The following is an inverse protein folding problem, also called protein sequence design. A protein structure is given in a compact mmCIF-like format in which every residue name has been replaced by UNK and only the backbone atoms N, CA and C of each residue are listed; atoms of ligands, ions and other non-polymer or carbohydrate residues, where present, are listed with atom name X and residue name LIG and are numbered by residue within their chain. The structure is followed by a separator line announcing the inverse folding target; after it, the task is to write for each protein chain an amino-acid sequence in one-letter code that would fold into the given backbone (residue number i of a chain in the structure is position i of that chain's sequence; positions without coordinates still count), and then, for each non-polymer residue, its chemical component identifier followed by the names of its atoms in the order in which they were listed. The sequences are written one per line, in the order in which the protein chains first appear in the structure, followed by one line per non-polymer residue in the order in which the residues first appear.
data_IF_648957940949
#
_entry.id   IF_648957940949
#
_cell.length_a   1.000
_cell.length_b   1.000
_cell.length_c   1.000
_cell.angle_alpha   90.00
_cell.angle_beta   90.00
_cell.angle_gamma   90.00
#
_symmetry.space_group_name_H-M   'P 1'
#
loop_
_entity.id
_entity.type
_entity.pdbx_description
1 polymer ?
#
# COMPACT_ATOMS: atom_id res chain seq x y z
N UNK A 1 10.70 -9.59 30.26
CA UNK A 1 10.00 -10.25 29.25
C UNK A 1 8.67 -9.65 29.11
N UNK A 2 7.67 -9.28 29.87
CA UNK A 2 6.04 -8.59 29.59
C UNK A 2 6.56 -7.15 28.89
N UNK A 3 7.35 -6.43 28.89
CA UNK A 3 7.30 -5.23 28.55
C UNK A 3 7.82 -5.10 27.45
N UNK A 4 9.06 -5.79 26.73
CA UNK A 4 9.50 -6.15 25.78
C UNK A 4 8.32 -6.49 24.22
N UNK A 5 7.33 -7.50 24.66
CA UNK A 5 6.52 -8.42 24.19
C UNK A 5 5.28 -6.87 24.08
N UNK A 6 4.60 -6.26 24.72
CA UNK A 6 3.87 -5.19 24.97
C UNK A 6 4.36 -4.29 23.87
N UNK A 7 5.64 -3.72 23.61
CA UNK A 7 6.30 -2.91 22.69
C UNK A 7 6.25 -3.38 21.29
N UNK A 8 6.62 -5.20 21.04
CA UNK A 8 6.58 -5.23 19.98
C UNK A 8 5.02 -5.12 18.88
N UNK A 9 4.09 -5.66 20.07
CA UNK A 9 2.57 -5.78 20.01
C UNK A 9 2.38 -4.18 19.44
N UNK A 10 2.58 -3.35 20.32
CA UNK A 10 2.31 -1.45 19.92
C UNK A 10 3.07 -1.16 18.53
N UNK A 11 4.30 -1.98 17.99
CA UNK A 11 4.81 -1.36 16.94
C UNK A 11 4.33 -2.35 15.26
N UNK A 12 4.05 -3.48 16.29
CA UNK A 12 3.17 -4.37 14.82
C UNK A 12 2.44 -3.58 14.63
N UNK A 13 1.10 -3.01 15.78
CA UNK A 13 -0.17 -2.46 15.35
C UNK A 13 -0.35 -1.24 14.81
N UNK A 14 1.08 -0.87 15.02
CA UNK A 14 1.23 0.44 14.06
C UNK A 14 1.60 0.39 12.75
N UNK A 15 1.91 -0.65 12.38
CA UNK A 15 2.53 -0.96 11.16
C UNK A 15 1.41 -1.40 10.18
N UNK A 16 0.43 -2.13 10.87
CA UNK A 16 -0.39 -2.51 10.26
C UNK A 16 -1.22 -1.45 10.12
N UNK A 17 -1.84 -0.70 10.85
CA UNK A 17 -2.34 0.65 10.34
C UNK A 17 -1.89 1.46 9.47
N UNK A 18 -0.10 1.43 9.16
CA UNK A 18 0.41 2.03 7.93
C UNK A 18 0.13 1.44 6.77
N UNK A 19 0.22 0.26 6.47
CA UNK A 19 0.17 -0.75 5.55
C UNK A 19 -1.13 -0.81 5.00
N UNK A 20 -2.11 -0.81 6.11
CA UNK A 20 -3.76 -0.62 5.85
C UNK A 20 -3.81 0.65 4.88
N UNK A 21 -3.07 1.92 5.70
CA UNK A 21 -3.13 2.96 5.07
C UNK A 21 -2.99 3.54 3.72
N UNK A 22 -1.59 2.99 3.48
CA UNK A 22 -1.00 2.83 2.53
C UNK A 22 -1.54 1.93 1.26
N UNK A 23 -1.87 0.66 1.31
CA UNK A 23 -2.61 -0.38 0.74
C UNK A 23 -3.95 0.47 -0.11
N UNK A 24 -4.64 0.61 0.74
CA UNK A 24 -5.85 1.78 0.38
C UNK A 24 -5.71 3.28 -0.60
N UNK A 25 -4.66 3.98 -0.07
CA UNK A 25 -4.07 5.36 -0.56
C UNK A 25 -3.24 4.90 -2.15
N UNK A 26 -3.11 3.96 -2.19
CA UNK A 26 -2.10 3.99 -3.56
C UNK A 26 -3.36 2.74 -4.28
N UNK A 27 -4.59 2.13 -3.84
CA UNK A 27 -6.04 1.62 -4.81
C UNK A 27 -6.57 2.63 -5.13
N UNK A 28 -6.75 3.84 -4.06
CA UNK A 28 -7.49 4.68 -4.85
C UNK A 28 -7.00 5.99 -5.66
N UNK A 29 -5.51 6.08 -5.56
CA UNK A 29 -5.07 7.22 -6.18
C UNK A 29 -4.97 6.32 -8.00
N UNK A 30 -5.08 4.95 -8.05
CA UNK A 30 -5.08 4.24 -9.10
C UNK A 30 -6.21 3.96 -9.48
N UNK A 31 -7.15 3.68 -9.29
CA UNK A 31 -8.62 3.77 -9.44
C UNK A 31 -8.84 5.54 -10.07
N UNK A 32 -8.38 6.47 -9.37
CA UNK A 32 -9.21 7.97 -10.11
C UNK A 32 -8.18 7.99 -10.95
N UNK A 33 -6.86 7.38 -10.98
CA UNK A 33 -5.96 7.93 -12.11
C UNK A 33 -6.15 6.95 -13.76
N UNK A 34 -6.89 5.83 -13.39
CA UNK A 34 -7.33 4.84 -14.55
C UNK A 34 -8.60 5.66 -14.83
N UNK A 35 -9.48 6.52 -13.87
CA UNK A 35 -11.05 7.22 -14.46
C UNK A 35 -10.85 8.29 -15.19
N UNK A 36 -9.60 9.33 -14.89
CA UNK A 36 -9.31 10.60 -15.40
C UNK A 36 -8.76 9.84 -16.69
N UNK A 37 -7.86 8.45 -16.86
CA UNK A 37 -7.33 8.30 -18.23
C UNK A 37 -8.77 7.41 -19.04
N UNK A 38 -9.80 7.44 -18.72
CA UNK A 38 -10.74 7.23 -19.41
C UNK A 38 -11.43 8.06 -19.83
N UNK A 39 -12.05 8.80 -18.73
CA UNK A 39 -12.56 10.54 -19.41
C UNK A 39 -11.52 10.95 -20.68
N UNK A 40 -10.63 11.35 -20.12
CA UNK A 40 -9.92 11.89 -21.87
C UNK A 40 -9.87 10.87 -22.78
N UNK A 41 -9.90 9.42 -22.93
CA UNK A 41 -9.87 8.86 -23.78
C UNK A 41 -11.13 8.71 -24.73
N UNK A 42 -12.06 9.11 -23.86
CA UNK A 42 -13.45 8.95 -24.44
C UNK A 42 -14.43 9.99 -23.62
N UNK A 43 -14.20 11.56 -24.59
CA UNK A 43 -14.50 12.43 -24.18
C UNK A 43 -16.40 12.33 -24.55
N UNK A 44 -17.02 11.64 -25.04
CA UNK A 44 -18.43 10.87 -25.94
C UNK A 44 -18.79 9.91 -24.42
N UNK A 45 -17.78 9.73 -24.10
CA UNK A 45 -18.80 8.38 -22.79
C UNK A 45 -18.43 9.22 -21.92
N UNK A 46 -18.59 10.06 -20.87
CA UNK A 46 -18.19 10.72 -19.61
C UNK A 46 -18.65 10.54 -18.42
N UNK A 47 -18.68 10.16 -17.43
CA UNK A 47 -19.75 9.81 -16.45
C UNK A 47 -20.05 8.37 -16.16
N UNK A 48 -20.41 7.72 -15.24
CA UNK A 48 -20.68 6.14 -15.13
C UNK A 48 -20.93 5.28 -15.82
N UNK A 49 -20.62 4.56 -16.91
CA UNK A 49 -20.91 3.82 -17.74
C UNK A 49 -20.46 2.59 -17.37
N UNK A 50 -21.09 1.42 -17.88
CA UNK A 50 -20.64 0.33 -17.82
C UNK A 50 -19.30 -0.25 -18.19
N UNK A 51 -19.07 0.13 -19.07
CA UNK A 51 -17.88 -0.03 -19.74
C UNK A 51 -16.90 0.86 -19.13
N UNK A 52 -16.49 2.25 -18.87
CA UNK A 52 -15.80 2.84 -17.65
C UNK A 52 -16.01 1.47 -16.03
N UNK A 53 -16.28 0.97 -15.81
CA UNK A 53 -16.41 0.29 -14.79
C UNK A 53 -15.65 -1.07 -15.16
N UNK A 54 -16.09 -1.71 -16.43
CA UNK A 54 -15.40 -2.40 -17.10
C UNK A 54 -13.64 -2.48 -17.12
N UNK A 55 -13.54 -1.51 -17.68
CA UNK A 55 -12.06 -0.80 -18.10
C UNK A 55 -11.46 -0.73 -16.86
N UNK A 56 -11.91 0.17 -15.77
CA UNK A 56 -11.03 0.11 -14.24
C UNK A 56 -11.03 -1.16 -13.71
N UNK A 57 -12.30 -1.92 -13.63
CA UNK A 57 -11.82 -3.55 -12.94
C UNK A 57 -10.84 -4.37 -13.75
N UNK A 58 -10.64 -3.92 -15.00
CA UNK A 58 -9.93 -4.95 -15.87
C UNK A 58 -8.33 -4.32 -15.38
N UNK A 59 -8.21 -2.96 -15.88
CA UNK A 59 -7.04 -2.66 -15.24
C UNK A 59 -6.63 -2.95 -13.81
N UNK A 60 -7.62 -2.87 -13.08
CA UNK A 60 -7.11 -2.81 -11.66
C UNK A 60 -6.18 -4.06 -11.26
N UNK A 61 -6.69 -5.27 -12.34
CA UNK A 61 -5.80 -6.60 -11.77
C UNK A 61 -4.69 -6.60 -12.39
N UNK A 62 -4.56 -5.86 -13.27
CA UNK A 62 -2.83 -5.92 -13.89
C UNK A 62 -1.65 -5.05 -12.72
N UNK A 63 -2.54 -3.76 -12.36
CA UNK A 63 -2.18 -3.34 -10.99
C UNK A 63 -1.56 -4.24 -9.73
N UNK A 64 -2.41 -5.15 -8.96
CA UNK A 64 -2.23 -5.93 -7.92
C UNK A 64 -1.23 -6.49 -8.27
N UNK A 65 -0.36 -6.73 -9.30
CA UNK A 65 1.21 -7.58 -10.13
C UNK A 65 1.80 -6.79 -9.64
N UNK A 66 1.84 -5.39 -9.93
CA UNK A 66 3.03 -4.29 -9.55
C UNK A 66 3.63 -4.31 -8.86
N UNK A 67 4.80 -3.76 -8.89
CA UNK A 67 5.74 -3.79 -7.62
C UNK A 67 5.29 -2.86 -6.42
N UNK A 68 4.63 -1.52 -7.35
CA UNK A 68 4.19 -0.63 -6.02
C UNK A 68 2.97 -1.29 -5.04
N UNK A 69 2.78 -2.49 -5.31
CA UNK A 69 1.74 -3.28 -4.88
C UNK A 69 2.57 -4.09 -4.07
N UNK A 70 4.04 -4.49 -4.44
CA UNK A 70 4.53 -5.52 -3.38
C UNK A 70 5.03 -4.12 -2.87
N UNK A 71 5.59 -2.88 -2.80
CA UNK A 71 6.57 -2.35 -2.09
C UNK A 71 5.87 -1.96 -0.60
N UNK A 72 4.59 -2.11 -0.62
CA UNK A 72 4.03 -1.90 0.95
C UNK A 72 4.41 -2.80 1.82
N UNK A 73 4.46 -4.07 1.17
CA UNK A 73 4.68 -4.49 2.31
C UNK A 73 6.01 -4.51 3.09
N UNK A 74 6.80 -3.43 2.15
CA UNK A 74 8.25 -2.92 3.03
C UNK A 74 7.89 -1.91 4.25
N UNK A 75 6.52 -1.64 4.27
CA UNK A 75 6.39 -1.36 5.60
C UNK A 75 6.81 -1.99 6.87
N UNK A 76 6.82 -3.03 6.95
CA UNK A 76 7.32 -4.01 7.81
C UNK A 76 8.65 -4.67 7.85
N UNK A 77 9.01 -4.36 6.66
CA UNK A 77 10.58 -5.10 6.24
C UNK A 77 11.88 -3.66 6.75
N UNK A 78 11.48 -2.83 6.74
CA UNK A 78 11.80 -1.61 6.76
C UNK A 78 12.46 -1.04 8.54
N UNK A 79 10.98 -1.11 9.30
CA UNK A 79 11.58 -0.94 10.41
C UNK A 79 11.61 -2.22 11.49
N UNK A 80 11.26 -3.33 10.77
CA UNK A 80 11.92 -4.30 11.95
C UNK A 80 13.69 -4.68 11.45
N UNK A 81 13.92 -4.21 10.19
CA UNK A 81 15.29 -4.02 9.59
C UNK A 81 16.04 -3.43 10.51
N UNK A 82 15.78 -1.90 10.75
CA UNK A 82 15.93 -0.77 11.21
C UNK A 82 16.45 -1.14 12.98
N UNK A 83 15.19 -1.76 13.45
CA UNK A 83 15.33 -2.01 14.80
C UNK A 83 16.41 -3.10 15.40
N UNK A 84 16.67 -4.07 14.41
CA UNK A 84 17.35 -4.87 14.64
C UNK A 84 18.65 -4.27 14.40
N UNK A 85 19.06 -3.83 13.49
CA UNK A 85 20.43 -2.95 13.30
C UNK A 85 20.55 -1.68 14.34
N UNK A 86 19.78 -1.38 14.80
CA UNK A 86 20.14 -0.20 16.33
C UNK A 86 20.22 -0.82 17.40
N UNK A 87 19.26 -2.27 17.31
CA UNK A 87 19.97 -3.12 18.69
C UNK A 87 21.72 -3.57 19.05
N UNK A 88 21.70 -4.60 17.19
CA UNK A 88 22.92 -4.89 17.27
C UNK A 88 24.15 -3.73 17.60
N UNK A 89 23.97 -2.64 16.91
CA UNK A 89 25.07 -1.65 17.01
C UNK A 89 25.23 -1.35 18.22
N UNK A 90 24.04 -0.96 19.16
CA UNK A 90 24.01 -0.69 21.31
C UNK A 90 24.24 -1.55 21.71
N UNK A 91 24.33 -2.80 21.10
CA UNK A 91 24.61 -4.10 22.34
C UNK A 91 26.04 -4.47 21.51
N UNK A 92 26.65 -4.07 20.89
CA UNK A 92 28.04 -4.90 20.41
C UNK A 92 28.92 -4.00 20.21
N UNK A 93 28.89 -2.52 20.55
CA UNK A 93 30.12 -1.25 21.03
C UNK A 93 29.72 -1.61 22.62
#
# INVERSE_FOLDING_TARGET
MLVLLRLMVFLFLIEAIFYLLLSIYLRSTKKEALENEWDRRHPDLVGDSPERRTFVRRSMVGFQKTLKARLVGLVFIVPTILIGVIAWYVNVQ
#
